data_IF_846901541481
#
_entry.id   IF_846901541481
#
_cell.length_a   1.000
_cell.length_b   1.000
_cell.length_c   1.000
_cell.angle_alpha   90.00
_cell.angle_beta   90.00
_cell.angle_gamma   90.00
#
_symmetry.space_group_name_H-M   'P 1'
#
loop_
_entity.id
_entity.type
_entity.pdbx_description
1 polymer ?
#
# COMPACT_ATOMS: atom_id res chain seq x y z
N UNK A 1 -10.82 44.77 -28.10
CA UNK A 1 -9.40 43.78 -27.83
C UNK A 1 -9.09 44.07 -26.79
N UNK A 2 -9.31 44.04 -25.13
CA UNK A 2 -9.20 44.12 -24.13
C UNK A 2 -9.72 43.20 -22.80
N UNK A 3 -11.14 42.61 -23.01
CA UNK A 3 -12.56 42.09 -22.67
C UNK A 3 -11.76 40.33 -22.39
N UNK A 4 -11.39 39.92 -23.75
CA UNK A 4 -11.39 38.82 -23.93
C UNK A 4 -9.97 37.55 -23.05
N UNK A 5 -8.93 38.85 -23.07
CA UNK A 5 -7.67 38.85 -22.07
C UNK A 5 -7.95 37.74 -20.65
N UNK A 6 -9.36 38.77 -20.13
CA UNK A 6 -9.41 38.62 -18.55
C UNK A 6 -9.80 37.50 -17.87
N UNK A 7 -10.92 36.59 -19.45
CA UNK A 7 -11.79 35.54 -19.20
C UNK A 7 -10.71 34.34 -19.33
N UNK A 8 -9.65 34.11 -19.89
CA UNK A 8 -8.96 33.23 -19.87
C UNK A 8 -7.89 33.38 -19.26
N UNK A 9 -7.50 34.22 -17.64
CA UNK A 9 -6.90 33.97 -16.73
C UNK A 9 -7.64 33.31 -16.02
N UNK A 10 -8.93 33.20 -15.95
CA UNK A 10 -9.77 32.80 -14.73
C UNK A 10 -10.26 31.12 -14.88
N UNK A 11 -9.84 30.73 -15.78
CA UNK A 11 -9.67 29.38 -16.13
C UNK A 11 -8.46 28.64 -15.68
N UNK A 12 -7.48 29.17 -15.24
CA UNK A 12 -6.42 29.26 -14.35
C UNK A 12 -6.50 28.55 -13.17
N UNK A 13 -6.41 26.96 -13.28
CA UNK A 13 -6.00 26.63 -12.24
C UNK A 13 -6.97 25.58 -11.47
N UNK A 14 -7.92 24.52 -12.17
CA UNK A 14 -8.41 23.62 -11.20
C UNK A 14 -7.29 22.74 -11.02
N UNK A 15 -6.78 22.69 -9.95
CA UNK A 15 -6.15 21.57 -9.34
C UNK A 15 -6.36 20.96 -8.98
N UNK A 16 -6.57 19.97 -9.76
CA UNK A 16 -7.53 18.46 -9.72
C UNK A 16 -6.35 17.93 -9.07
N UNK A 17 -6.41 17.94 -7.09
CA UNK A 17 -5.65 16.96 -6.31
C UNK A 17 -5.88 15.53 -7.00
N UNK A 18 -5.61 14.93 -7.69
CA UNK A 18 -5.81 13.86 -7.65
C UNK A 18 -4.57 12.94 -6.44
N UNK A 19 -5.91 12.60 -5.76
CA UNK A 19 -5.71 11.51 -4.54
C UNK A 19 -5.27 10.35 -5.52
N UNK A 20 -4.18 9.56 -4.58
CA UNK A 20 -3.88 7.88 -5.59
C UNK A 20 -5.31 7.11 -4.43
N UNK A 21 -5.71 6.32 -5.17
CA UNK A 21 -6.83 5.41 -4.99
C UNK A 21 -6.24 3.72 -4.72
N UNK A 22 -6.21 3.45 -3.86
CA UNK A 22 -5.87 1.85 -3.34
C UNK A 22 -7.23 1.25 -3.32
N UNK A 23 -6.85 -0.67 -3.89
CA UNK A 23 -7.83 -1.68 -3.55
C UNK A 23 -6.71 -2.51 -2.25
N UNK A 24 -7.21 -3.19 -1.30
CA UNK A 24 -7.16 -3.77 -0.58
C UNK A 24 -6.99 -5.41 -1.91
N UNK A 25 -6.01 -6.33 -1.71
CA UNK A 25 -5.56 -7.63 -2.28
C UNK A 25 -5.40 -8.56 -1.51
N UNK A 26 -6.41 -9.54 -1.09
CA UNK A 26 -5.59 -10.78 -0.26
C UNK A 26 -4.94 -11.87 -1.03
N UNK A 27 -3.57 -12.35 -1.01
CA UNK A 27 -2.77 -12.63 -1.80
C UNK A 27 -3.27 -14.12 -1.15
N UNK A 28 -3.27 -14.47 -0.02
CA UNK A 28 -3.82 -15.51 0.21
C UNK A 28 -5.11 -16.36 -0.33
N UNK A 29 -5.76 -15.51 -1.20
CA UNK A 29 -6.63 -16.21 -2.47
C UNK A 29 -6.46 -16.27 -3.32
N UNK A 30 -5.28 -16.21 -3.60
CA UNK A 30 -4.80 -16.66 -4.83
C UNK A 30 -3.58 -17.31 -5.63
N UNK A 31 -4.42 -18.67 -4.63
CA UNK A 31 -2.99 -19.73 -5.14
C UNK A 31 -3.28 -20.54 -6.00
N UNK A 32 -4.14 -20.14 -7.00
CA UNK A 32 -5.03 -20.64 -8.31
C UNK A 32 -4.73 -19.58 -9.59
N UNK A 33 -4.49 -18.60 -8.74
CA UNK A 33 -4.25 -17.25 -10.32
C UNK A 33 -2.94 -17.48 -10.83
N UNK A 34 -3.42 -17.91 -12.33
CA UNK A 34 -2.47 -17.48 -13.31
C UNK A 34 -2.01 -16.57 -13.95
N UNK A 35 -1.16 -15.73 -14.70
CA UNK A 35 -0.51 -14.37 -15.32
C UNK A 35 -2.17 -13.51 -15.84
N UNK A 36 -2.76 -14.86 -16.49
CA UNK A 36 -3.96 -14.24 -17.26
C UNK A 36 -4.76 -13.52 -16.25
N UNK A 37 -5.25 -14.26 -15.14
CA UNK A 37 -6.08 -13.60 -13.89
C UNK A 37 -5.48 -12.79 -13.26
N UNK A 38 -4.31 -12.48 -13.24
CA UNK A 38 -3.39 -11.07 -12.55
C UNK A 38 -3.51 -9.91 -13.47
N UNK A 39 -3.39 -10.52 -14.65
CA UNK A 39 -3.51 -9.63 -15.81
C UNK A 39 -5.34 -8.80 -15.78
N UNK A 40 -6.23 -9.77 -15.89
CA UNK A 40 -7.70 -9.32 -16.02
C UNK A 40 -7.90 -8.73 -14.67
N UNK A 41 -7.57 -8.54 -13.47
CA UNK A 41 -8.18 -8.12 -12.81
C UNK A 41 -7.36 -6.38 -12.41
N UNK A 42 -6.21 -6.41 -12.73
CA UNK A 42 -4.75 -5.05 -12.99
C UNK A 42 -6.10 -4.34 -13.86
N UNK A 43 -6.01 -5.17 -14.80
CA UNK A 43 -7.63 -4.38 -16.16
C UNK A 43 -8.42 -3.89 -15.64
N UNK A 44 -9.55 -4.77 -15.58
CA UNK A 44 -10.52 -4.20 -14.46
C UNK A 44 -10.22 -2.89 -13.00
N UNK A 45 -9.41 -2.89 -12.54
CA UNK A 45 -8.54 -2.24 -11.79
C UNK A 45 -8.21 -0.72 -12.35
N UNK A 46 -7.79 -0.89 -13.35
CA UNK A 46 -7.23 0.14 -14.25
C UNK A 46 -8.90 0.79 -14.74
N UNK A 47 -9.95 0.10 -14.88
CA UNK A 47 -10.88 0.51 -15.87
C UNK A 47 -11.39 1.45 -14.50
N UNK A 48 -11.76 0.92 -13.01
CA UNK A 48 -12.11 1.11 -12.62
C UNK A 48 -11.44 2.57 -11.42
N UNK A 49 -10.34 2.84 -12.34
CA UNK A 49 -9.79 4.16 -11.58
C UNK A 49 -8.86 3.92 -10.35
N UNK A 50 -8.65 2.70 -10.17
CA UNK A 50 -7.72 2.25 -9.24
C UNK A 50 -6.47 2.65 -9.52
N UNK A 51 -5.47 2.94 -8.37
CA UNK A 51 -3.95 3.14 -9.04
C UNK A 51 -3.11 2.15 -8.24
N UNK A 52 -3.43 1.16 -7.57
CA UNK A 52 -2.59 0.08 -6.79
C UNK A 52 -3.35 -0.63 -5.63
N UNK A 53 -2.68 -2.00 -6.32
CA UNK A 53 -3.07 -3.08 -5.28
C UNK A 53 -2.40 -3.04 -4.12
N UNK A 54 -3.31 -2.96 -2.90
CA UNK A 54 -2.22 -3.30 -1.84
C UNK A 54 -2.53 -4.67 -1.24
N UNK A 55 -1.17 -5.20 -1.55
CA UNK A 55 -1.42 -6.74 -1.41
C UNK A 55 -1.14 -7.24 0.03
N UNK A 56 -2.13 -7.81 0.80
CA UNK A 56 -2.39 -8.16 2.46
C UNK A 56 -2.12 -9.55 2.06
N UNK A 57 -0.75 -9.84 3.01
CA UNK A 57 -0.02 -11.22 3.44
C UNK A 57 0.14 -11.75 4.38
N UNK A 58 -0.40 -12.53 4.70
CA UNK A 58 -0.12 -13.25 6.11
C UNK A 58 0.88 -14.32 6.33
N UNK A 59 1.51 -13.91 7.30
CA UNK A 59 3.16 -14.63 7.32
C UNK A 59 3.40 -15.97 7.58
N UNK A 60 4.08 -16.54 6.52
CA UNK A 60 4.59 -17.73 6.59
C UNK A 60 3.54 -18.28 5.07
N UNK A 61 2.46 -18.05 4.40
CA UNK A 61 1.38 -18.38 3.58
C UNK A 61 2.41 -19.01 2.34
N UNK A 62 2.37 -20.17 2.10
CA UNK A 62 2.95 -20.92 0.97
C UNK A 62 2.54 -20.03 -0.42
N UNK A 63 1.43 -19.34 -0.69
CA UNK A 63 0.99 -18.76 -1.05
C UNK A 63 1.45 -17.27 -2.07
N UNK A 64 2.39 -16.73 -0.90
CA UNK A 64 2.95 -15.19 -1.33
C UNK A 64 4.13 -15.53 -2.38
N UNK A 65 5.18 -16.00 -2.08
CA UNK A 65 6.18 -15.65 -3.06
C UNK A 65 5.64 -15.98 -4.95
N UNK A 66 5.09 -17.28 -5.04
CA UNK A 66 4.67 -17.28 -6.56
C UNK A 66 3.70 -16.44 -6.51
N UNK A 67 2.65 -15.78 -5.83
CA UNK A 67 1.03 -15.00 -6.02
C UNK A 67 2.67 -13.81 -6.45
N UNK A 68 3.41 -13.30 -5.32
CA UNK A 68 4.36 -12.18 -5.71
C UNK A 68 5.08 -11.90 -6.84
N UNK A 69 5.59 -13.29 -7.31
CA UNK A 69 6.09 -13.23 -8.48
C UNK A 69 5.59 -12.67 -10.21
N UNK A 70 4.11 -13.44 -9.62
CA UNK A 70 3.05 -13.13 -10.84
C UNK A 70 2.27 -11.88 -10.70
N UNK A 71 2.52 -11.33 -9.99
CA UNK A 71 1.66 -10.29 -9.53
C UNK A 71 2.31 -9.03 -10.45
N UNK A 72 4.18 -9.06 -9.92
CA UNK A 72 4.84 -7.84 -10.54
C UNK A 72 5.30 -8.14 -11.61
N UNK A 73 5.49 -9.36 -12.14
CA UNK A 73 5.41 -9.30 -13.83
C UNK A 73 4.30 -8.67 -14.41
N UNK A 74 2.84 -9.29 -14.13
CA UNK A 74 1.80 -8.63 -14.70
C UNK A 74 1.32 -7.06 -14.39
N UNK A 75 1.88 -6.82 -13.43
CA UNK A 75 1.88 -5.23 -13.10
C UNK A 75 2.85 -4.59 -14.19
N UNK A 76 4.02 -5.18 -14.07
CA UNK A 76 5.00 -4.36 -15.31
C UNK A 76 4.38 -4.43 -16.50
N UNK A 77 3.73 -5.28 -17.08
CA UNK A 77 3.64 -5.25 -18.82
C UNK A 77 2.30 -4.95 -18.45
N UNK A 78 1.21 -4.68 -17.30
CA UNK A 78 0.48 -3.67 -17.88
C UNK A 78 0.16 -2.32 -17.34
N UNK A 79 1.68 -1.87 -16.62
CA UNK A 79 2.08 -0.43 -16.39
C UNK A 79 1.09 -0.16 -15.12
N UNK A 80 1.32 -1.06 -13.82
CA UNK A 80 0.08 -0.80 -12.82
C UNK A 80 1.16 -0.70 -11.22
N UNK A 81 0.63 -0.59 -10.30
CA UNK A 81 1.45 -0.46 -9.33
C UNK A 81 1.03 -1.17 -8.25
N UNK A 82 2.00 -1.64 -7.37
CA UNK A 82 1.51 -2.93 -6.25
C UNK A 82 2.34 -1.93 -5.03
N UNK A 83 1.85 -2.68 -3.71
CA UNK A 83 2.55 -2.01 -2.43
C UNK A 83 2.45 -3.26 -1.29
N UNK A 84 2.93 -3.05 -0.35
CA UNK A 84 2.80 -4.34 0.23
C UNK A 84 1.90 -3.37 1.60
N UNK A 85 0.84 -5.21 2.37
CA UNK A 85 0.27 -4.73 3.05
C UNK A 85 0.44 -5.97 4.16
N UNK A 86 1.80 -5.78 4.82
CA UNK A 86 2.00 -7.32 5.94
C UNK A 86 1.12 -7.19 6.73
N UNK A 87 0.43 -8.60 6.84
CA UNK A 87 -1.05 -9.04 7.81
C UNK A 87 -0.07 -9.56 9.19
N UNK A 88 -0.07 -8.68 10.17
CA UNK A 88 0.49 -9.11 11.51
C UNK A 88 -1.22 -9.70 12.16
N UNK A 89 -1.96 -9.74 11.88
CA UNK A 89 -2.95 -10.80 12.71
C UNK A 89 -3.73 -11.65 12.23
N UNK A 90 -3.00 -11.93 11.19
CA UNK A 90 -3.84 -13.26 10.12
C UNK A 90 -2.93 -14.75 10.70
N UNK A 91 -1.93 -14.71 10.92
CA UNK A 91 -1.31 -16.00 11.17
C UNK A 91 0.29 -15.55 12.21
N UNK A 92 -0.07 -14.45 12.77
CA UNK A 92 1.02 -13.70 13.29
C UNK A 92 1.53 -12.92 13.11
N UNK A 93 2.33 -11.88 13.70
CA UNK A 93 2.99 -10.88 13.41
C UNK A 93 4.58 -11.68 12.09
N UNK A 94 5.12 -10.92 11.41
CA UNK A 94 5.52 -10.94 10.44
C UNK A 94 7.11 -10.70 11.24
N UNK A 95 8.20 -11.49 11.12
CA UNK A 95 9.59 -11.32 11.75
C UNK A 95 10.10 -9.75 10.88
N UNK A 96 10.83 -9.07 11.54
CA UNK A 96 11.50 -8.09 11.18
C UNK A 96 12.48 -8.28 9.51
N UNK A 97 13.26 -9.13 10.08
CA UNK A 97 14.34 -9.29 9.05
C UNK A 97 13.78 -9.97 7.95
N UNK A 98 12.18 -10.56 7.58
CA UNK A 98 11.50 -11.14 6.27
C UNK A 98 11.02 -9.96 6.15
N UNK A 99 10.30 -8.93 6.74
CA UNK A 99 9.94 -7.58 6.51
C UNK A 99 10.91 -6.61 5.26
N UNK A 100 12.09 -6.22 5.89
CA UNK A 100 13.13 -6.06 5.40
C UNK A 100 13.74 -6.63 3.65
N UNK A 101 13.95 -8.14 4.23
CA UNK A 101 14.13 -8.82 2.66
C UNK A 101 13.21 -8.42 1.62
N UNK A 102 11.93 -8.72 2.10
CA UNK A 102 10.49 -8.49 1.19
C UNK A 102 10.69 -7.03 0.32
N UNK A 103 10.76 -6.46 1.28
CA UNK A 103 10.88 -4.48 0.80
C UNK A 103 12.10 -4.15 0.05
N UNK A 104 13.68 -5.00 0.39
CA UNK A 104 14.96 -4.90 -0.30
C UNK A 104 14.58 -5.32 -1.82
N UNK A 105 14.14 -6.40 -2.16
CA UNK A 105 13.18 -7.11 -3.24
C UNK A 105 13.18 -6.32 -3.87
N UNK A 106 11.39 -6.00 -3.39
CA UNK A 106 10.14 -5.52 -4.11
C UNK A 106 10.37 -4.33 -4.37
N UNK A 107 10.55 -3.05 -3.07
CA UNK A 107 10.39 -1.84 -2.79
C UNK A 107 11.02 -1.07 -3.91
N UNK A 108 12.47 -1.37 -4.66
CA UNK A 108 12.80 -0.55 -5.44
C UNK A 108 12.87 -1.08 -6.94
N UNK A 109 11.08 -1.79 -6.96
CA UNK A 109 11.04 -1.89 -8.47
C UNK A 109 10.19 -0.61 -9.23
N UNK A 110 9.87 -0.65 -10.29
CA UNK A 110 8.97 0.43 -11.13
C UNK A 110 7.84 -0.15 -10.53
N UNK A 111 7.22 -1.25 -10.67
CA UNK A 111 6.04 -1.54 -10.14
C UNK A 111 5.07 -1.16 -8.42
N UNK A 112 6.32 -1.25 -7.49
CA UNK A 112 6.29 -0.82 -6.68
C UNK A 112 6.00 0.53 -6.35
N UNK A 113 4.69 0.95 -5.46
CA UNK A 113 4.11 2.22 -5.69
C UNK A 113 5.03 2.91 -4.84
N UNK A 114 5.15 4.50 -5.01
CA UNK A 114 6.26 4.93 -4.76
C UNK A 114 5.49 6.18 -3.74
N UNK A 115 5.38 6.54 -2.94
CA UNK A 115 4.88 7.75 -2.07
C UNK A 115 5.77 9.05 -2.95
N UNK A 116 4.93 10.63 -2.71
CA UNK A 116 5.39 11.76 -3.69
C UNK A 116 6.93 11.87 -3.06
N UNK A 117 7.74 11.52 -2.08
CA UNK A 117 9.16 11.91 -1.72
C UNK A 117 10.20 10.40 -2.08
N UNK A 118 9.51 9.40 -3.24
CA UNK A 118 10.03 8.54 -3.74
C UNK A 118 10.35 7.26 -3.19
N UNK A 119 9.99 7.30 -1.87
CA UNK A 119 9.62 6.41 -0.99
C UNK A 119 9.32 5.16 -1.24
N UNK A 120 9.29 3.85 -1.38
CA UNK A 120 8.21 2.66 -1.37
C UNK A 120 7.23 2.80 0.12
N UNK A 121 5.73 2.92 -0.64
CA UNK A 121 4.73 3.16 0.51
C UNK A 121 4.49 1.95 0.93
N UNK A 122 4.49 1.76 2.23
CA UNK A 122 4.27 0.21 2.87
C UNK A 122 3.33 0.20 4.17
N UNK A 123 2.60 -1.04 4.34
CA UNK A 123 1.29 -1.06 5.34
C UNK A 123 1.67 -1.64 5.88
N UNK A 124 0.33 -1.97 7.40
CA UNK A 124 0.05 -3.50 7.73
C UNK A 124 -1.08 -3.58 8.22
N UNK A 125 -1.61 -4.73 8.10
CA UNK A 125 -2.55 -5.08 8.75
C UNK A 125 -2.55 -5.13 10.34
N UNK A 126 -3.48 -4.60 11.00
CA UNK A 126 -2.70 -4.64 12.46
C UNK A 126 -1.22 -4.35 12.80
N UNK A 127 -0.94 -5.04 14.33
CA UNK A 127 0.37 -5.03 14.38
C UNK A 127 1.17 -3.98 15.66
N UNK A 128 0.47 -3.71 15.70
CA UNK A 128 0.57 -2.40 16.83
C UNK A 128 1.07 -2.95 17.86
N UNK A 129 1.58 -3.97 18.30
CA UNK A 129 2.08 -4.93 19.12
C UNK A 129 4.01 -4.75 19.20
N UNK A 130 3.86 -4.62 17.51
CA UNK A 130 5.59 -4.92 16.41
C UNK A 130 5.60 -3.44 16.25
N UNK A 131 5.02 -2.31 16.75
CA UNK A 131 5.42 -0.76 16.24
C UNK A 131 7.06 -0.37 16.48
N UNK A 132 7.67 -0.99 17.44
CA UNK A 132 9.65 -0.29 17.37
C UNK A 132 10.14 -1.01 16.77
N UNK A 133 9.77 -2.60 16.28
CA UNK A 133 10.07 -2.96 14.80
C UNK A 133 11.17 -2.16 13.74
N UNK A 134 9.67 -1.29 13.41
CA UNK A 134 9.42 -0.48 12.48
C UNK A 134 11.07 1.12 12.32
N UNK A 135 11.24 1.09 13.49
CA UNK A 135 12.09 2.45 13.89
C UNK A 135 13.40 1.01 13.31
N UNK A 136 13.54 0.07 13.49
CA UNK A 136 14.47 -0.47 12.58
C UNK A 136 14.70 -0.80 11.40
N UNK A 137 13.39 -1.41 10.72
CA UNK A 137 12.92 -1.85 9.39
C UNK A 137 13.08 -0.22 8.45
N UNK A 138 12.76 1.07 8.96
CA UNK A 138 12.61 2.15 8.41
C UNK A 138 14.44 2.65 8.58
N UNK A 139 14.65 2.51 9.25
CA UNK A 139 16.71 2.71 9.03
C UNK A 139 17.54 1.59 7.73
N UNK A 140 17.28 0.27 7.62
CA UNK A 140 17.25 -0.70 6.45
C UNK A 140 16.83 0.04 5.15
N UNK A 141 15.79 0.43 4.90
CA UNK A 141 14.71 0.32 4.09
C UNK A 141 13.95 2.26 4.15
N UNK A 142 14.80 2.93 3.93
CA UNK A 142 13.27 4.11 3.37
C UNK A 142 12.47 4.01 3.18
N UNK A 143 11.30 3.87 3.94
CA UNK A 143 9.92 3.49 3.42
C UNK A 143 9.10 4.69 4.26
N UNK A 144 8.10 4.97 3.07
CA UNK A 144 6.93 5.84 3.79
C UNK A 144 5.92 4.79 4.78
N UNK A 145 5.41 5.14 5.73
CA UNK A 145 5.19 3.74 6.70
C UNK A 145 3.53 4.63 6.98
N UNK A 146 2.30 3.57 6.38
CA UNK A 146 1.06 3.66 6.63
C UNK A 146 0.74 2.31 7.54
N UNK A 147 0.66 2.41 8.61
CA UNK A 147 -0.20 1.19 9.20
C UNK A 147 -1.88 1.39 9.32
N UNK A 148 -2.41 0.46 9.58
CA UNK A 148 -3.66 0.43 9.99
C UNK A 148 -3.57 -0.40 11.45
N UNK A 149 -3.84 0.52 12.47
CA UNK A 149 -3.43 0.00 13.80
C UNK A 149 -5.02 0.66 14.61
N UNK A 150 -5.60 0.55 13.62
CA UNK A 150 -7.55 0.53 14.34
C UNK A 150 -7.70 0.23 15.65
N UNK A 151 -7.39 -0.81 16.22
CA UNK A 151 -7.50 -1.61 17.34
C UNK A 151 -7.38 -0.74 18.48
N UNK A 152 -6.29 0.19 18.12
CA UNK A 152 -5.69 0.98 19.42
C UNK A 152 -6.73 2.58 19.19
N UNK A 153 -7.30 3.04 18.42
CA UNK A 153 -7.87 4.24 17.91
C UNK A 153 -6.44 5.19 17.70
N UNK A 154 -6.72 6.36 16.85
CA UNK A 154 -5.82 7.47 16.28
C UNK A 154 -5.13 7.61 17.27
N UNK A 155 -5.76 8.59 18.11
CA UNK A 155 -4.30 8.89 19.21
C UNK A 155 -3.43 8.14 19.72
N UNK A 156 -3.50 7.11 20.38
CA UNK A 156 -2.78 5.85 20.41
C UNK A 156 -1.94 5.39 19.46
N UNK A 157 -2.21 5.09 18.43
CA UNK A 157 -1.77 4.60 17.35
C UNK A 157 -0.16 5.79 16.67
N UNK A 158 -0.95 6.52 16.91
CA UNK A 158 -0.03 7.48 16.19
C UNK A 158 1.33 7.62 17.10
N UNK A 159 1.15 7.46 18.55
CA UNK A 159 2.03 7.69 19.59
C UNK A 159 2.84 6.33 19.42
N UNK A 160 2.64 5.10 19.02
CA UNK A 160 3.33 3.87 19.16
C UNK A 160 4.87 3.90 18.41
N UNK A 161 5.68 2.86 18.68
CA UNK A 161 6.87 3.14 18.25
C UNK A 161 7.50 4.49 18.18
N UNK A 162 7.41 4.98 18.74
CA UNK A 162 8.20 6.41 19.66
C UNK A 162 7.73 7.63 18.07
N UNK A 163 6.32 7.37 17.14
CA UNK A 163 5.89 8.26 16.42
C UNK A 163 6.84 7.60 15.33
N UNK A 164 6.42 6.21 14.97
CA UNK A 164 7.38 5.54 13.40
C UNK A 164 5.95 5.98 12.28
N UNK A 165 5.15 6.17 12.53
CA UNK A 165 4.40 5.75 11.54
C UNK A 165 4.04 7.00 10.69
N UNK A 166 4.42 7.38 9.47
CA UNK A 166 4.18 8.43 9.01
C UNK A 166 2.60 9.12 8.39
N UNK A 167 1.75 8.04 8.82
CA UNK A 167 0.35 8.05 8.80
C UNK A 167 -0.12 7.13 9.08
N UNK A 168 -1.79 7.10 9.27
CA UNK A 168 -2.43 5.99 9.60
C UNK A 168 -3.44 5.65 8.12
N UNK A 169 -3.96 4.74 8.50
CA UNK A 169 -5.26 4.48 7.81
C UNK A 169 -6.09 3.54 8.51
N UNK A 170 -7.14 3.58 9.04
CA UNK A 170 -8.34 2.71 9.33
C UNK A 170 -9.03 1.24 7.97
N UNK A 171 -8.63 0.39 8.76
CA UNK A 171 -9.29 -0.82 8.20
C UNK A 171 -11.56 -0.87 8.68
N UNK A 172 -11.85 -0.49 9.39
CA UNK A 172 -13.27 -0.52 9.56
C UNK A 172 -13.46 0.70 8.76
N UNK A 173 -14.37 -0.15 7.36
CA UNK A 173 -15.58 0.12 6.75
C UNK A 173 -16.61 1.21 6.89
N UNK A 174 -16.70 0.84 8.62
CA UNK A 174 -18.26 1.58 9.37
C UNK A 174 -17.60 1.86 10.66
N UNK A 175 -18.20 2.66 11.51
CA UNK A 175 -18.15 3.04 13.05
C UNK A 175 -18.58 1.41 13.74
N UNK A 176 -17.71 1.59 14.92
CA UNK A 176 -18.53 -0.55 15.48
C UNK A 176 -18.73 0.49 16.95
N UNK A 177 -20.16 0.00 16.57
CA UNK A 177 -21.71 -0.02 17.55
C UNK A 177 -21.86 1.63 18.08
N UNK A 178 -23.15 1.83 18.56
CA UNK A 178 -23.28 3.34 19.40
C UNK A 178 -22.53 3.54 19.69
#
# INVERSE_FOLDING_TARGET
>A
MRLNLLLAAFAGTCHVQAASVFAHFMVGNTAEYTDELWRSDIQLAKEAHIDAFVLNMAHGDAVNEPSLERAFSSAKAEGFKLLFSFDYAGRGPWPKDIVIGYLKKFGSTAEYFKHGDGKPLVSTFEGPGNAKDWIDIKKEVSCFFIPDWSSKGAETALALGDGVADGLFNWAAWPWGP
#
